data_IF_278834530246
#
_entry.id   IF_278834530246
#
_cell.length_a   1.000
_cell.length_b   1.000
_cell.length_c   1.000
_cell.angle_alpha   90.00
_cell.angle_beta   90.00
_cell.angle_gamma   90.00
#
_symmetry.space_group_name_H-M   'P 1'
#
loop_
_entity.id
_entity.type
_entity.pdbx_description
1 polymer ?
#
# COMPACT_ATOMS: atom_id res chain seq x y z
N UNK A 1 -18.38 11.71 14.78
CA UNK A 1 -17.19 10.90 14.75
C UNK A 1 -17.14 10.62 13.28
N UNK A 2 -15.65 10.40 12.52
CA UNK A 2 -15.52 10.41 11.20
C UNK A 2 -15.62 8.92 10.71
N UNK A 3 -16.78 9.22 9.41
CA UNK A 3 -17.46 8.23 8.80
C UNK A 3 -16.59 7.63 7.67
N UNK A 4 -15.05 8.10 7.66
CA UNK A 4 -13.92 7.65 7.01
C UNK A 4 -12.65 6.79 7.12
N UNK A 5 -12.51 5.86 6.86
CA UNK A 5 -11.89 4.62 7.96
C UNK A 5 -10.33 5.59 7.56
N UNK A 6 -9.40 5.76 8.36
CA UNK A 6 -8.06 6.24 8.61
C UNK A 6 -7.19 5.73 7.27
N UNK A 7 -7.33 4.19 7.08
CA UNK A 7 -6.10 3.66 6.16
C UNK A 7 -6.39 4.34 4.33
N UNK A 8 -7.98 4.83 4.51
CA UNK A 8 -7.91 5.46 3.45
C UNK A 8 -7.12 7.01 3.41
N UNK A 9 -7.47 7.84 4.10
CA UNK A 9 -6.86 9.08 4.47
C UNK A 9 -5.39 9.29 4.50
N UNK A 10 -4.76 8.39 5.23
CA UNK A 10 -3.17 7.62 5.79
C UNK A 10 -2.72 7.37 4.05
N UNK A 11 -3.31 6.53 3.66
CA UNK A 11 -2.84 6.42 2.36
C UNK A 11 -2.95 7.01 1.27
N UNK A 12 -3.68 8.13 1.03
CA UNK A 12 -4.20 9.10 0.50
C UNK A 12 -2.97 10.48 0.74
N UNK A 13 -2.26 10.81 1.86
CA UNK A 13 -1.37 11.66 2.15
C UNK A 13 -0.26 11.08 1.87
N UNK A 14 -0.01 9.59 2.15
CA UNK A 14 1.49 8.92 1.80
C UNK A 14 1.69 9.56 0.54
N UNK A 15 1.10 9.03 -0.64
CA UNK A 15 0.84 9.19 -1.78
C UNK A 15 1.52 10.41 -2.17
N UNK A 16 1.10 11.67 -1.45
CA UNK A 16 1.25 13.09 -1.96
C UNK A 16 2.14 13.23 -1.44
N UNK A 17 2.71 13.16 -0.13
CA UNK A 17 4.12 13.18 0.94
C UNK A 17 5.01 13.12 0.40
N UNK A 18 5.34 12.29 -0.84
CA UNK A 18 6.58 11.98 -1.65
C UNK A 18 7.18 13.20 -2.52
N UNK A 19 5.90 13.70 -2.53
CA UNK A 19 6.07 15.23 -4.22
C UNK A 19 7.38 16.39 -3.61
N UNK A 20 7.45 16.91 -2.55
CA UNK A 20 9.22 17.70 -1.80
C UNK A 20 9.04 17.35 -0.74
N UNK A 21 10.27 18.16 -0.01
CA UNK A 21 10.78 17.77 1.52
C UNK A 21 9.68 18.96 1.77
N UNK A 22 9.54 19.89 1.01
CA UNK A 22 8.90 21.14 2.07
C UNK A 22 7.61 20.62 2.42
N UNK A 23 6.82 19.95 1.19
CA UNK A 23 4.58 19.44 1.33
C UNK A 23 5.10 18.25 2.28
N UNK A 24 6.61 17.36 2.53
CA UNK A 24 6.10 16.58 3.67
C UNK A 24 5.93 17.62 5.25
N UNK A 25 6.95 18.14 5.05
CA UNK A 25 6.80 18.84 6.24
C UNK A 25 5.63 19.62 6.95
N UNK A 26 5.21 20.50 6.01
CA UNK A 26 4.27 20.92 6.38
C UNK A 26 2.70 20.71 5.83
N UNK A 27 2.36 19.70 5.25
CA UNK A 27 1.23 19.00 5.35
C UNK A 27 0.82 17.24 5.28
N UNK A 28 2.23 16.56 5.36
CA UNK A 28 2.10 15.51 5.84
C UNK A 28 1.94 15.47 7.78
N UNK A 29 0.72 15.13 7.68
CA UNK A 29 -0.13 15.35 9.33
C UNK A 29 0.55 13.57 10.00
N UNK A 30 0.64 12.89 9.33
CA UNK A 30 1.02 10.86 9.70
C UNK A 30 2.16 10.96 10.02
N UNK A 31 2.90 11.74 10.42
CA UNK A 31 4.87 11.46 10.80
C UNK A 31 4.71 10.10 11.57
N UNK A 32 4.56 10.15 12.08
CA UNK A 32 4.48 9.33 13.65
C UNK A 32 4.10 8.21 13.01
N UNK A 33 2.96 7.97 12.65
CA UNK A 33 2.18 6.70 11.96
C UNK A 33 3.10 6.43 11.01
N UNK A 34 3.46 6.96 9.84
CA UNK A 34 4.36 6.22 9.18
C UNK A 34 5.41 5.70 9.48
N UNK A 35 5.94 6.47 10.22
CA UNK A 35 7.20 6.31 11.14
C UNK A 35 7.29 4.51 11.67
N UNK A 36 6.23 4.88 12.81
CA UNK A 36 5.95 3.41 13.38
C UNK A 36 4.97 2.36 12.65
N UNK A 37 4.61 2.52 11.90
CA UNK A 37 4.19 1.48 11.47
C UNK A 37 5.71 0.80 9.82
N UNK A 38 6.00 1.94 9.39
CA UNK A 38 7.41 1.12 8.86
C UNK A 38 8.31 0.75 9.46
N UNK A 39 8.31 0.98 10.56
CA UNK A 39 9.38 0.37 11.81
C UNK A 39 8.84 -1.10 11.96
N UNK A 40 7.48 -1.41 12.36
CA UNK A 40 6.95 -2.37 12.67
C UNK A 40 6.70 -3.72 12.06
N UNK A 41 6.70 -2.91 10.51
CA UNK A 41 6.90 -4.10 9.59
C UNK A 41 8.24 -4.43 8.87
N UNK A 42 8.96 -3.71 9.17
CA UNK A 42 10.80 -4.25 9.33
C UNK A 42 11.02 -5.37 10.38
N UNK A 43 10.27 -5.25 11.79
CA UNK A 43 10.96 -5.83 12.99
C UNK A 43 10.15 -6.93 12.67
N UNK A 44 8.85 -7.06 11.99
CA UNK A 44 8.56 -8.32 11.65
C UNK A 44 8.39 -9.46 10.52
N UNK A 45 9.60 -8.75 9.36
CA UNK A 45 10.23 -9.09 8.37
C UNK A 45 11.05 -9.70 8.67
N UNK A 46 12.06 -8.88 9.79
CA UNK A 46 13.49 -9.42 10.21
C UNK A 46 13.40 -10.89 11.41
N UNK A 47 12.23 -10.28 12.01
CA UNK A 47 12.26 -11.38 12.95
C UNK A 47 11.91 -13.04 12.56
N UNK A 48 11.67 -13.08 10.73
CA UNK A 48 11.28 -14.03 10.20
C UNK A 48 12.98 -14.69 9.88
N UNK A 49 13.40 -16.00 10.12
CA UNK A 49 14.32 -16.66 9.83
C UNK A 49 14.78 -16.75 8.81
N UNK A 50 14.09 -16.96 7.74
CA UNK A 50 14.69 -16.65 6.16
C UNK A 50 13.53 -15.29 5.67
N UNK A 51 13.49 -14.93 4.66
CA UNK A 51 12.80 -14.24 4.05
C UNK A 51 11.92 -15.19 3.39
N UNK A 52 10.54 -15.10 3.40
CA UNK A 52 9.81 -15.62 2.14
C UNK A 52 8.52 -14.75 1.72
N UNK A 53 9.38 -14.70 0.15
CA UNK A 53 7.98 -14.34 -0.40
C UNK A 53 6.91 -14.88 -0.35
N UNK A 54 5.79 -14.54 -1.19
CA UNK A 54 4.59 -14.65 -0.88
C UNK A 54 3.57 -14.87 -1.93
N UNK A 55 3.15 -15.47 -2.34
CA UNK A 55 1.77 -15.10 -3.38
C UNK A 55 0.83 -14.34 -3.17
N UNK A 56 0.69 -12.99 -3.16
CA UNK A 56 -1.11 -12.63 -2.72
C UNK A 56 -1.64 -11.66 -4.04
N UNK A 57 -2.72 -11.53 -3.48
CA UNK A 57 -3.48 -10.72 -4.27
C UNK A 57 -4.79 -9.58 -3.68
N UNK A 58 -4.75 -8.82 -4.73
CA UNK A 58 -5.43 -6.85 -4.02
C UNK A 58 -6.33 -6.60 -5.53
N UNK A 59 -7.00 -6.78 -5.06
CA UNK A 59 -8.49 -6.33 -5.91
C UNK A 59 -8.60 -4.36 -5.84
N UNK A 60 -9.06 -3.86 -6.60
CA UNK A 60 -9.21 -2.23 -6.05
C UNK A 60 -10.56 -2.11 -7.12
N UNK A 61 -11.18 -0.97 -6.39
CA UNK A 61 -12.37 -0.55 -7.30
C UNK A 61 -12.70 0.42 -7.49
N UNK A 62 -13.52 1.01 -8.61
CA UNK A 62 -13.60 2.50 -9.21
C UNK A 62 -12.05 2.71 -9.69
N UNK A 63 -11.00 1.93 -9.79
CA UNK A 63 -9.88 2.55 -10.38
C UNK A 63 -9.19 1.35 -11.39
N UNK A 64 -8.89 2.16 -12.69
CA UNK A 64 -8.13 1.29 -13.58
C UNK A 64 -6.62 1.37 -14.09
N UNK A 65 -5.94 0.90 -13.48
CA UNK A 65 -3.91 1.09 -13.93
C UNK A 65 -4.02 0.43 -14.95
N UNK A 66 -3.11 0.88 -15.64
CA UNK A 66 -3.04 0.30 -17.06
C UNK A 66 -1.19 0.98 -17.21
N UNK A 67 -0.21 -0.34 -16.75
CA UNK A 67 0.75 0.19 -16.82
C UNK A 67 1.93 0.35 -18.48
N UNK A 68 2.61 1.27 -18.30
CA UNK A 68 3.57 1.92 -19.45
C UNK A 68 3.50 0.82 -20.66
N UNK A 69 3.79 -0.70 -20.34
CA UNK A 69 3.74 -1.64 -21.11
C UNK A 69 4.53 -2.71 -20.18
N UNK A 70 4.05 -4.11 -20.70
CA UNK A 70 5.41 -5.23 -20.22
C UNK A 70 6.36 -4.76 -19.93
N UNK A 71 6.79 -5.08 -18.23
CA UNK A 71 7.99 -5.02 -17.78
C UNK A 71 8.27 -3.47 -17.03
N UNK A 72 7.50 -2.63 -17.41
CA UNK A 72 7.18 -1.66 -16.65
C UNK A 72 7.60 -1.47 -15.21
N UNK A 73 8.24 -0.95 -14.67
CA UNK A 73 8.30 -0.95 -13.25
C UNK A 73 7.45 0.37 -12.34
N UNK A 74 6.31 -1.11 -11.21
CA UNK A 74 5.11 0.19 -10.53
C UNK A 74 5.72 -0.20 -9.35
N UNK A 75 5.28 1.11 -8.77
CA UNK A 75 5.67 1.36 -7.30
C UNK A 75 3.75 2.11 -7.01
N UNK A 76 3.43 1.31 -6.04
CA UNK A 76 2.00 1.71 -5.16
C UNK A 76 1.86 2.84 -4.90
N UNK A 77 3.05 3.48 -3.90
CA UNK A 77 3.19 4.60 -3.95
C UNK A 77 2.71 5.01 -2.09
N UNK A 78 2.17 3.83 -1.79
CA UNK A 78 1.36 3.73 -0.38
C UNK A 78 1.73 2.14 0.55
N UNK A 79 0.93 2.16 1.59
CA UNK A 79 1.00 0.95 2.32
C UNK A 79 -0.01 -0.03 1.59
N UNK A 80 0.34 -1.26 1.46
CA UNK A 80 -0.55 -1.69 0.34
C UNK A 80 -1.17 -3.12 1.03
N UNK A 81 -2.09 -3.54 1.60
CA UNK A 81 -3.32 -4.26 2.27
C UNK A 81 -3.03 -5.37 1.06
N UNK A 82 -2.41 -6.39 1.17
CA UNK A 82 -3.36 -7.32 0.24
C UNK A 82 -3.96 -8.95 0.86
N UNK A 83 -3.81 -10.26 0.19
CA UNK A 83 -4.58 -11.34 1.21
C UNK A 83 -4.10 -12.47 0.16
N UNK A 84 -3.71 -13.09 1.07
CA UNK A 84 -3.25 -14.25 0.35
C UNK A 84 -4.95 -15.41 -0.37
N UNK A 85 -5.84 -15.18 0.37
CA UNK A 85 -6.92 -15.73 -0.41
C UNK A 85 -7.28 -14.41 -2.12
N UNK A 86 -7.39 -15.41 -2.59
CA UNK A 86 -7.73 -14.42 -3.95
C UNK A 86 -9.54 -14.33 -3.77
N UNK A 87 -10.04 -14.56 -3.51
CA UNK A 87 -11.88 -14.68 -3.04
C UNK A 87 -11.63 -13.29 -2.28
N UNK A 88 -10.97 -13.34 -0.94
CA UNK A 88 -11.20 -12.22 -0.24
C UNK A 88 -10.95 -11.01 -0.32
N UNK A 89 -9.26 -10.77 -1.98
CA UNK A 89 -8.98 -9.88 -2.44
C UNK A 89 -10.34 -9.69 -3.50
N UNK A 90 -11.20 -10.11 -4.41
CA UNK A 90 -12.13 -9.93 -4.55
C UNK A 90 -13.50 -8.83 -4.24
N UNK A 91 -13.53 -9.10 -2.81
CA UNK A 91 -14.62 -7.76 -2.35
C UNK A 91 -13.82 -6.67 -2.07
N UNK A 92 -12.55 -6.32 -2.30
CA UNK A 92 -12.42 -5.04 -2.49
C UNK A 92 -12.03 -4.41 -4.17
N UNK A 93 -12.56 -5.01 -5.06
CA UNK A 93 -12.93 -4.83 -6.06
C UNK A 93 -12.54 -5.45 -7.60
N UNK A 94 -12.51 -5.41 -8.52
CA UNK A 94 -11.70 -6.46 -9.59
C UNK A 94 -11.50 -5.36 -10.78
N UNK A 95 -12.02 -4.05 -10.61
CA UNK A 95 -11.54 -3.10 -11.72
C UNK A 95 -10.38 -3.40 -12.42
N UNK A 96 -9.21 -3.44 -11.32
CA UNK A 96 -7.98 -3.96 -11.44
C UNK A 96 -7.86 -4.44 -10.51
N UNK A 97 -7.30 -5.86 -10.83
CA UNK A 97 -6.67 -6.65 -9.87
C UNK A 97 -5.45 -7.21 -10.11
N UNK A 98 -4.53 -6.90 -9.07
CA UNK A 98 -2.93 -7.19 -8.59
C UNK A 98 -2.78 -8.96 -8.23
N UNK A 99 -1.86 -9.32 -8.92
CA UNK A 99 -1.43 -10.33 -8.20
C UNK A 99 0.10 -9.94 -7.84
N UNK A 100 0.35 -10.33 -7.18
CA UNK A 100 2.27 -9.97 -6.34
C UNK A 100 2.78 -10.94 -5.83
N UNK A 101 3.83 -10.67 -6.17
CA UNK A 101 4.82 -11.82 -5.08
C UNK A 101 5.76 -11.09 -4.50
N UNK A 102 5.81 -11.42 -2.87
CA UNK A 102 6.41 -9.84 -2.18
C UNK A 102 6.43 -10.75 -1.10
#
# INVERSE_FOLDING_TARGET
>A
TANNPLHKEFNAAVREAGRSRTHYLRHFSFKTLHFLLTEALQLLSSSQRLPRCRQVFRGVHGLRFRPAGPGATVRLGGFASASLQNVAAQNFGEDTFFGIWT
#
